data_IF_937032583028
#
_entry.id   IF_937032583028
#
_cell.length_a   1.000
_cell.length_b   1.000
_cell.length_c   1.000
_cell.angle_alpha   90.00
_cell.angle_beta   90.00
_cell.angle_gamma   90.00
#
_symmetry.space_group_name_H-M   'P 1'
#
loop_
_entity.id
_entity.type
_entity.pdbx_description
1 polymer ?
#
# COMPACT_ATOMS: atom_id res chain seq x y z
N UNK A 1 4.99 -25.87 21.18
CA UNK A 1 4.31 -25.14 20.79
C UNK A 1 2.42 -25.53 20.84
N UNK A 2 1.78 -24.67 21.23
CA UNK A 2 0.21 -25.09 20.79
C UNK A 2 -0.58 -24.53 19.67
N UNK A 3 -0.77 -25.39 19.42
CA UNK A 3 -0.95 -25.58 17.84
C UNK A 3 -2.45 -23.97 17.56
N UNK A 4 -3.02 -23.52 18.45
CA UNK A 4 -3.54 -22.88 18.26
C UNK A 4 -3.07 -21.34 18.41
N UNK A 5 -1.71 -21.37 18.80
CA UNK A 5 -0.89 -20.37 19.21
C UNK A 5 -0.59 -19.71 17.59
N UNK A 6 -0.67 -17.84 17.69
CA UNK A 6 -0.45 -17.64 16.67
C UNK A 6 0.96 -17.01 16.65
N UNK A 7 2.14 -17.15 15.77
CA UNK A 7 2.93 -16.45 16.22
C UNK A 7 2.79 -14.83 15.52
N UNK A 8 2.88 -13.64 16.34
CA UNK A 8 2.84 -12.26 15.41
C UNK A 8 4.21 -12.22 14.75
N UNK A 9 3.31 -11.60 13.87
CA UNK A 9 4.65 -10.55 12.79
C UNK A 9 4.50 -9.40 12.49
N UNK A 10 5.12 -8.96 12.47
CA UNK A 10 5.55 -7.65 11.64
C UNK A 10 5.47 -7.58 9.97
N UNK A 11 4.28 -6.46 10.43
CA UNK A 11 4.08 -6.22 8.66
C UNK A 11 4.17 -4.56 8.58
N UNK A 12 4.85 -4.49 7.54
CA UNK A 12 5.25 -3.26 7.18
C UNK A 12 4.04 -2.69 6.37
N UNK A 13 3.17 -1.86 6.15
CA UNK A 13 2.17 -1.45 5.39
C UNK A 13 2.37 -0.26 4.73
N UNK A 14 3.12 -0.56 3.07
CA UNK A 14 3.68 0.77 2.50
C UNK A 14 2.29 0.93 1.05
N UNK A 15 1.83 2.22 1.48
CA UNK A 15 1.22 2.66 0.27
C UNK A 15 0.83 3.59 0.19
N UNK A 16 -0.48 4.53 -0.49
CA UNK A 16 -1.18 5.38 -0.70
C UNK A 16 -2.07 6.14 0.46
N UNK A 17 -2.67 6.82 -0.27
CA UNK A 17 -4.52 7.49 0.83
C UNK A 17 -5.31 6.27 1.30
N UNK A 18 -4.84 5.43 0.05
CA UNK A 18 -6.14 3.93 0.62
C UNK A 18 -5.27 3.22 1.88
N UNK A 19 -4.00 3.33 1.97
CA UNK A 19 -3.32 2.48 3.21
C UNK A 19 -3.49 3.11 4.33
N UNK A 20 -2.89 4.50 4.17
CA UNK A 20 -3.20 5.80 5.14
C UNK A 20 -4.57 5.98 6.13
N UNK A 21 -5.27 5.82 4.82
CA UNK A 21 -7.05 5.63 5.56
C UNK A 21 -7.47 7.22 5.41
N UNK A 22 -7.23 7.78 4.27
CA UNK A 22 -7.65 9.18 3.86
C UNK A 22 -9.65 9.32 3.66
N UNK A 23 -9.94 10.16 4.20
CA UNK A 23 -11.10 10.36 4.51
C UNK A 23 -11.37 11.45 3.48
N UNK A 24 -12.24 10.99 2.58
CA UNK A 24 -13.05 12.55 1.54
C UNK A 24 -14.03 13.18 2.38
N UNK A 25 -14.38 13.22 3.23
CA UNK A 25 -15.13 14.17 3.83
C UNK A 25 -14.69 14.97 4.69
N UNK A 26 -13.71 15.03 5.77
CA UNK A 26 -12.89 15.91 6.11
C UNK A 26 -13.58 16.40 7.07
N UNK A 27 -14.29 16.14 7.96
CA UNK A 27 -15.26 16.64 9.08
C UNK A 27 -14.54 17.04 10.50
N UNK A 28 -13.23 16.53 10.58
CA UNK A 28 -12.40 16.16 11.77
C UNK A 28 -11.18 15.35 11.60
N UNK A 29 -10.44 16.05 10.10
CA UNK A 29 -9.19 15.99 9.88
C UNK A 29 -9.68 15.08 8.71
N UNK A 30 -8.31 14.31 7.92
CA UNK A 30 -8.50 14.10 6.49
C UNK A 30 -8.38 11.82 6.83
N UNK A 31 -8.60 11.95 7.91
CA UNK A 31 -8.09 10.02 8.26
C UNK A 31 -9.21 9.42 8.92
N UNK A 32 -9.68 8.76 8.58
CA UNK A 32 -10.29 7.74 9.01
C UNK A 32 -10.22 7.20 10.54
N UNK A 33 -11.12 6.88 11.46
CA UNK A 33 -10.27 6.10 12.67
C UNK A 33 -10.08 5.08 12.75
N UNK A 34 -9.72 4.91 14.08
CA UNK A 34 -8.68 3.60 13.31
C UNK A 34 -9.30 2.27 13.08
N UNK A 35 -10.80 2.37 14.39
CA UNK A 35 -11.92 0.81 13.55
C UNK A 35 -12.29 0.89 11.89
N UNK A 36 -12.07 2.29 11.04
CA UNK A 36 -12.26 1.77 9.55
C UNK A 36 -11.58 1.43 8.74
N UNK A 37 -10.31 1.93 9.23
CA UNK A 37 -8.58 1.75 9.18
C UNK A 37 -8.46 0.17 8.32
N UNK A 38 -7.89 -0.23 6.99
CA UNK A 38 -8.33 -1.59 7.20
C UNK A 38 -6.50 -2.16 7.65
N UNK A 39 -5.75 -1.18 7.87
CA UNK A 39 -4.42 -1.55 8.43
C UNK A 39 -4.42 -2.14 10.34
N UNK A 40 -5.03 -1.29 10.78
CA UNK A 40 -5.68 -1.26 12.10
C UNK A 40 -6.60 -2.44 12.61
N UNK A 41 -7.32 -2.59 11.38
CA UNK A 41 -8.66 -3.70 11.31
C UNK A 41 -7.64 -5.22 10.75
N UNK A 42 -6.39 -5.30 10.38
CA UNK A 42 -5.79 -6.53 9.89
C UNK A 42 -4.70 -6.67 11.39
N UNK A 43 -4.65 -5.75 12.28
CA UNK A 43 -3.83 -6.08 13.30
C UNK A 43 -4.53 -6.34 14.34
N UNK A 44 -5.92 -5.90 14.94
CA UNK A 44 -7.03 -6.08 15.37
C UNK A 44 -7.14 -8.03 15.39
N UNK A 45 -7.87 -8.51 13.65
CA UNK A 45 -8.21 -9.55 13.61
C UNK A 45 -7.15 -10.47 13.96
N UNK A 46 -6.01 -10.08 13.35
CA UNK A 46 -4.93 -11.47 13.35
C UNK A 46 -4.18 -11.41 14.54
N UNK A 47 -3.60 -9.97 15.24
CA UNK A 47 -2.61 -10.34 16.80
C UNK A 47 -1.74 -9.78 15.24
N UNK A 48 -1.29 -9.97 14.21
CA UNK A 48 -0.08 -8.92 14.15
C UNK A 48 0.15 -7.36 14.09
N UNK A 49 1.92 -7.19 14.77
CA UNK A 49 2.46 -5.69 14.32
C UNK A 49 1.95 -5.24 13.16
N UNK A 50 1.30 -4.71 12.97
CA UNK A 50 0.99 -4.18 11.75
C UNK A 50 0.79 -2.39 11.63
N UNK A 51 2.49 -1.75 10.82
CA UNK A 51 2.42 -0.68 11.08
C UNK A 51 2.29 -0.18 9.57
N UNK A 52 1.08 0.90 9.95
CA UNK A 52 1.19 1.52 8.57
C UNK A 52 1.54 2.83 8.48
N UNK A 53 2.72 2.62 6.88
CA UNK A 53 3.24 3.64 6.31
C UNK A 53 2.85 4.05 4.94
N UNK A 54 1.15 4.34 4.73
CA UNK A 54 0.65 4.99 3.92
C UNK A 54 0.98 6.33 3.90
N UNK A 55 0.91 7.08 2.61
CA UNK A 55 0.85 8.26 2.70
C UNK A 55 0.20 9.25 1.63
N UNK A 56 -0.56 10.09 1.45
CA UNK A 56 -1.38 10.56 0.65
C UNK A 56 -0.76 11.06 -0.91
N UNK A 57 -1.13 10.91 -1.70
CA UNK A 57 -0.66 11.33 -3.15
C UNK A 57 0.45 10.69 -3.39
N UNK A 58 0.79 9.00 -2.69
CA UNK A 58 1.99 8.61 -2.73
C UNK A 58 2.08 8.00 -3.85
N UNK A 59 3.00 7.95 -5.33
CA UNK A 59 3.48 6.94 -6.13
C UNK A 59 4.29 6.21 -6.05
N UNK A 60 4.29 5.44 -7.06
CA UNK A 60 5.83 4.11 -7.17
C UNK A 60 7.20 5.31 -6.71
N UNK A 61 7.70 4.77 -5.57
CA UNK A 61 8.47 5.31 -5.45
C UNK A 61 9.66 5.50 -6.03
N UNK A 62 10.73 6.36 -6.70
CA UNK A 62 11.92 6.12 -7.60
C UNK A 62 13.32 5.34 -7.35
N UNK A 63 13.09 6.31 -5.35
CA UNK A 63 14.57 6.10 -4.86
C UNK A 63 14.22 5.19 -3.47
N UNK A 64 15.67 4.71 -3.14
CA UNK A 64 15.23 3.34 -2.10
C UNK A 64 14.96 3.95 -0.57
N UNK A 65 14.29 5.02 -0.63
CA UNK A 65 13.39 5.09 0.64
C UNK A 65 12.60 4.28 1.43
N UNK A 66 12.07 3.23 0.30
CA UNK A 66 11.08 2.07 1.22
C UNK A 66 12.79 0.97 1.65
N UNK A 67 13.73 1.17 1.43
CA UNK A 67 14.96 0.55 2.64
C UNK A 67 15.10 1.06 3.56
N UNK A 68 14.89 2.44 3.40
CA UNK A 68 15.16 2.96 4.87
C UNK A 68 13.70 3.05 5.85
N UNK A 69 12.84 2.65 5.37
CA UNK A 69 11.69 1.93 5.88
C UNK A 69 12.06 0.88 6.42
N UNK A 70 12.10 0.33 5.86
CA UNK A 70 12.63 -1.34 6.17
C UNK A 70 13.93 -1.11 7.54
N UNK A 71 14.55 -0.98 7.50
CA UNK A 71 15.63 -0.47 8.28
C UNK A 71 15.30 0.20 9.46
N UNK A 72 14.21 1.36 9.75
CA UNK A 72 13.83 1.90 10.69
C UNK A 72 12.93 1.15 11.84
N UNK A 73 11.79 0.01 10.99
CA UNK A 73 11.17 -0.32 11.29
C UNK A 73 11.73 -1.87 12.06
N UNK A 74 12.56 -2.71 11.34
CA UNK A 74 13.72 -3.26 11.65
C UNK A 74 13.06 -4.39 12.90
N UNK A 75 12.71 -5.62 12.94
CA UNK A 75 12.88 -6.59 12.06
C UNK A 75 11.46 -6.47 11.91
N UNK A 76 11.46 -6.29 10.20
CA UNK A 76 9.80 -6.67 9.11
C UNK A 76 9.86 -8.14 8.56
N UNK A 77 8.73 -8.40 8.91
CA UNK A 77 8.46 -10.32 8.43
C UNK A 77 7.84 -9.68 7.49
N UNK A 78 7.16 -8.89 7.17
CA UNK A 78 6.13 -8.81 5.68
C UNK A 78 6.58 -7.68 5.52
N UNK A 79 6.77 -6.91 4.21
CA UNK A 79 6.42 -5.65 3.42
C UNK A 79 5.83 -5.82 2.69
N UNK A 80 4.37 -5.35 3.24
CA UNK A 80 2.91 -5.25 2.38
C UNK A 80 3.07 -3.95 1.02
N UNK A 81 2.88 -3.81 -0.07
CA UNK A 81 2.87 -2.62 -1.05
C UNK A 81 1.59 -2.93 -1.60
N UNK A 82 1.36 -1.68 -1.53
CA UNK A 82 -0.27 -1.10 -2.47
C UNK A 82 -0.33 -0.17 -2.86
N UNK A 83 0.08 0.11 -4.03
CA UNK A 83 0.44 1.20 -4.82
C UNK A 83 0.34 1.45 -6.09
N UNK A 84 -0.06 2.59 -6.65
CA UNK A 84 -0.14 2.41 -8.54
C UNK A 84 -1.05 3.64 -8.70
N UNK A 85 -2.53 3.30 -7.64
CA UNK A 85 -3.68 4.50 -8.05
C UNK A 85 -2.79 6.00 -8.42
N UNK A 86 -2.39 6.44 -7.53
CA UNK A 86 -1.63 8.01 -8.17
C UNK A 86 -0.67 8.03 -9.26
N UNK A 87 -0.33 7.26 -9.92
CA UNK A 87 0.51 7.14 -10.84
C UNK A 87 -0.24 6.93 -12.13
N UNK A 88 -1.58 6.34 -11.88
CA UNK A 88 -2.56 6.37 -13.40
C UNK A 88 -3.35 7.80 -13.04
N UNK A 89 -3.30 8.06 -11.78
CA UNK A 89 -3.89 9.51 -11.86
C UNK A 89 -3.14 10.63 -12.56
N UNK A 90 -2.02 10.55 -12.76
CA UNK A 90 -1.25 11.76 -12.79
C UNK A 90 -0.66 11.00 -14.38
N UNK A 91 -1.21 10.01 -15.08
CA UNK A 91 -1.32 9.85 -16.53
C UNK A 91 0.04 8.26 -16.87
N UNK A 92 0.06 7.97 -16.25
CA UNK A 92 1.15 6.41 -16.11
C UNK A 92 0.32 5.71 -16.80
N UNK A 93 0.74 5.09 -17.55
CA UNK A 93 -0.18 4.12 -18.11
C UNK A 93 -0.06 2.45 -17.11
N UNK A 94 -1.15 1.61 -16.69
CA UNK A 94 -0.87 0.19 -16.20
C UNK A 94 0.60 -0.76 -16.45
N UNK A 95 0.91 -0.53 -17.78
CA UNK A 95 2.06 -1.43 -18.21
C UNK A 95 3.75 -0.49 -17.40
N UNK A 96 3.66 1.27 -17.82
CA UNK A 96 5.16 1.96 -17.04
C UNK A 96 4.36 1.56 -15.36
N UNK A 97 3.52 1.50 -14.61
CA UNK A 97 2.93 1.27 -13.39
C UNK A 97 3.58 -0.12 -13.01
N UNK A 98 3.64 -0.98 -13.72
CA UNK A 98 3.63 -2.17 -13.31
C UNK A 98 5.62 -2.21 -13.17
N UNK A 99 6.17 -1.72 -14.50
CA UNK A 99 7.76 -1.63 -15.03
C UNK A 99 8.09 -0.51 -13.85
N UNK A 100 7.63 0.27 -13.20
CA UNK A 100 8.10 1.07 -12.25
C UNK A 100 7.76 0.58 -10.72
N UNK A 101 7.09 -0.58 -10.40
CA UNK A 101 6.60 -1.39 -9.11
C UNK A 101 8.38 -2.45 -9.30
N UNK A 102 8.34 -3.22 -10.22
CA UNK A 102 9.45 -4.11 -10.30
C UNK A 102 11.00 -3.49 -9.69
N UNK A 103 11.13 -2.26 -10.35
CA UNK A 103 12.23 -1.88 -10.65
C UNK A 103 12.34 -1.39 -8.87
N UNK A 104 11.31 -0.90 -8.11
CA UNK A 104 11.50 -0.45 -6.86
C UNK A 104 11.37 -1.63 -6.11
N UNK A 105 11.09 -2.85 -6.75
CA UNK A 105 11.39 -3.69 -5.29
C UNK A 105 12.12 -4.54 -5.75
N UNK A 106 12.86 -4.81 -6.86
CA UNK A 106 14.02 -5.22 -6.90
C UNK A 106 15.10 -5.09 -5.55
N UNK A 107 15.62 -4.31 -5.80
CA UNK A 107 16.14 -3.99 -4.31
C UNK A 107 16.33 -4.21 -3.17
N UNK A 108 14.73 -4.41 -2.85
CA UNK A 108 14.73 -4.64 -1.55
C UNK A 108 14.58 -6.06 -1.23
N UNK A 109 14.45 -6.89 -2.25
CA UNK A 109 14.54 -8.70 -2.08
C UNK A 109 15.15 -8.87 -1.91
N UNK A 110 16.76 -8.65 -1.23
CA UNK A 110 17.64 -8.92 -0.23
C UNK A 110 17.42 -8.63 1.05
N UNK A 111 16.57 -7.73 1.11
CA UNK A 111 16.38 -7.00 2.29
C UNK A 111 15.59 -6.88 2.81
N UNK A 112 14.13 -8.16 2.21
CA UNK A 112 12.89 -8.42 2.86
C UNK A 112 13.12 -10.09 3.49
N UNK A 113 12.12 -10.24 3.99
CA UNK A 113 11.69 -11.68 4.37
C UNK A 113 11.07 -12.56 3.51
N UNK A 114 9.86 -11.45 3.16
CA UNK A 114 8.56 -11.29 2.63
C UNK A 114 8.32 -10.22 1.83
N UNK A 115 8.11 -10.09 0.39
CA UNK A 115 7.01 -9.08 -0.15
C UNK A 115 5.72 -9.23 -0.19
N UNK A 116 4.73 -8.91 0.14
CA UNK A 116 3.41 -9.21 -0.52
C UNK A 116 3.15 -7.99 -1.10
N UNK A 117 2.50 -8.30 -2.45
CA UNK A 117 2.39 -6.91 -3.42
C UNK A 117 0.92 -7.14 -3.52
N UNK A 118 0.37 -6.48 -3.37
CA UNK A 118 -1.35 -6.23 -2.91
C UNK A 118 -1.73 -4.99 -4.52
N UNK A 119 -2.40 -5.48 -5.30
CA UNK A 119 -2.90 -4.51 -6.02
C UNK A 119 -4.29 -3.72 -5.64
N UNK A 120 -4.16 -2.33 -6.13
CA UNK A 120 -5.07 -1.05 -6.09
C UNK A 120 -6.22 -1.49 -5.82
N UNK A 121 -7.26 -0.86 -5.45
CA UNK A 121 -8.82 -1.08 -5.86
C UNK A 121 -9.03 -0.46 -7.25
N UNK A 122 -9.79 -0.78 -8.11
CA UNK A 122 -10.00 -0.61 -9.14
C UNK A 122 -11.13 0.61 -9.38
N UNK A 123 -10.44 1.74 -10.34
CA UNK A 123 -11.54 3.00 -9.77
C UNK A 123 -12.87 3.09 -10.92
N UNK A 124 -13.93 3.61 -10.60
CA UNK A 124 -14.70 3.82 -10.97
C UNK A 124 -14.92 4.93 -11.41
N UNK A 125 -15.44 5.61 -12.68
CA UNK A 125 -16.01 7.23 -13.29
C UNK A 125 -16.28 8.08 -11.42
N UNK A 126 -15.70 8.88 -12.18
CA UNK A 126 -15.65 9.72 -10.94
C UNK A 126 -15.18 11.76 -11.16
N UNK A 127 -15.23 12.85 -10.45
CA UNK A 127 -14.50 13.90 -10.17
C UNK A 127 -12.98 13.45 -10.71
N UNK A 128 -12.63 12.83 -9.57
CA UNK A 128 -10.83 12.14 -9.84
C UNK A 128 -10.62 11.19 -10.94
N UNK A 129 -11.81 10.44 -11.35
CA UNK A 129 -11.34 9.75 -12.57
C UNK A 129 -12.24 10.38 -13.41
N UNK A 130 -11.99 11.21 -14.62
CA UNK A 130 -13.03 11.81 -15.87
C UNK A 130 -12.95 10.57 -17.16
N UNK A 131 -12.43 9.55 -17.27
CA UNK A 131 -12.15 8.92 -18.35
C UNK A 131 -12.15 7.64 -18.45
N UNK A 132 -12.83 6.85 -19.23
CA UNK A 132 -13.19 5.42 -18.76
C UNK A 132 -11.47 4.85 -19.30
N UNK A 133 -10.24 5.30 -19.85
CA UNK A 133 -9.23 4.95 -20.16
C UNK A 133 -8.70 5.01 -18.62
N UNK A 134 -8.96 5.65 -17.53
CA UNK A 134 -8.25 5.36 -16.51
C UNK A 134 -8.91 4.10 -15.47
N UNK A 135 -10.39 4.25 -15.84
CA UNK A 135 -10.96 2.83 -15.27
C UNK A 135 -10.24 2.01 -15.92
N UNK A 136 -10.12 1.77 -16.88
CA UNK A 136 -9.51 0.39 -17.63
C UNK A 136 -7.83 0.62 -17.74
N UNK A 137 -7.27 1.25 -17.23
CA UNK A 137 -5.94 1.57 -16.64
C UNK A 137 -5.81 0.98 -15.50
N UNK A 138 -6.58 0.92 -14.34
CA UNK A 138 -6.95 0.26 -12.70
C UNK A 138 -7.24 -0.88 -12.87
N UNK A 139 -8.23 -1.16 -13.81
CA UNK A 139 -8.03 -2.47 -13.98
C UNK A 139 -7.32 -3.47 -14.83
N UNK A 140 -6.49 -3.38 -15.30
CA UNK A 140 -5.26 -3.65 -15.96
C UNK A 140 -4.31 -3.87 -14.82
N UNK A 141 -4.26 -2.85 -14.39
CA UNK A 141 -3.22 -3.00 -13.02
C UNK A 141 -3.43 -3.92 -12.19
N UNK A 142 -4.48 -3.93 -11.97
CA UNK A 142 -5.35 -5.12 -10.83
C UNK A 142 -5.29 -6.40 -11.52
#
# INVERSE_FOLDING_TARGET
>A
MNPSEVIAVRILCFGDSNTYGYDPRGFFGDRYGAEDRWVDLLAKQTGHDCINAGANGREIPRNPYALRLLTEHAPVDVFLVMLGTNDLLQGTSAKEAATRMETFLNPLLPHSKQILLVAPPSMKRGAWVPTDKLVNESICLG
#
